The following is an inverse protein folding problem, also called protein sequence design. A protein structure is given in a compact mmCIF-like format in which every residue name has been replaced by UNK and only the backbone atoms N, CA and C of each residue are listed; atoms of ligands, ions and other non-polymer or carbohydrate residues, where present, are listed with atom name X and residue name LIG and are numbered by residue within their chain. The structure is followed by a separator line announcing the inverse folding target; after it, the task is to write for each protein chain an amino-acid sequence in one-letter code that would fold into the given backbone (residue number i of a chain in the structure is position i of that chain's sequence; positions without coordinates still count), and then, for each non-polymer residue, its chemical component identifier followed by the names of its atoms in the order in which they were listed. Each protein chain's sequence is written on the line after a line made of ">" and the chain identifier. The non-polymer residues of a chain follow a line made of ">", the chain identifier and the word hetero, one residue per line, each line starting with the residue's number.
data_IF_002470617465
#
_entry.id   IF_002470617465
#
_cell.length_a   1.000
_cell.length_b   1.000
_cell.length_c   1.000
_cell.angle_alpha   90.00
_cell.angle_beta   90.00
_cell.angle_gamma   90.00
#
_symmetry.space_group_name_H-M   'P 1'
#
loop_
_entity.id
_entity.type
_entity.pdbx_description
1 polymer ?
#
# COMPACT_ATOMS: atom_id res chain seq x y z
N UNK A 1 -9.37 -2.25 14.62
CA UNK A 1 -9.81 -1.29 15.49
C UNK A 1 -9.40 0.08 15.51
N UNK A 2 -10.18 1.17 15.20
CA UNK A 2 -10.94 2.82 14.65
C UNK A 2 -10.66 3.51 15.75
N UNK A 3 -9.84 4.53 16.08
CA UNK A 3 -9.50 5.68 16.99
C UNK A 3 -9.55 7.11 16.50
N UNK A 4 -9.81 8.06 17.03
CA UNK A 4 -10.06 9.65 16.76
C UNK A 4 -8.43 9.65 18.18
N UNK A 5 -7.36 10.11 17.19
CA UNK A 5 -6.09 10.43 18.25
C UNK A 5 -5.61 11.96 17.21
N UNK A 6 -5.61 12.65 18.49
CA UNK A 6 -5.04 14.17 17.84
C UNK A 6 -5.98 14.50 16.57
N UNK A 7 -7.36 14.59 16.06
CA UNK A 7 -8.27 14.59 15.13
C UNK A 7 -8.11 13.62 13.97
N UNK A 8 -6.76 12.86 14.50
CA UNK A 8 -6.38 11.71 12.88
C UNK A 8 -7.43 10.61 13.41
N UNK A 9 -7.72 10.48 12.21
CA UNK A 9 -8.35 8.73 11.93
C UNK A 9 -7.33 8.01 11.97
N UNK A 10 -6.95 6.89 13.14
CA UNK A 10 -5.67 6.04 13.20
C UNK A 10 -6.95 4.64 13.01
N UNK A 11 -6.36 3.54 12.22
CA UNK A 11 -6.12 2.63 12.39
C UNK A 11 -6.06 1.43 12.96
N UNK A 12 -5.98 0.53 13.16
CA UNK A 12 -5.30 -0.33 14.36
C UNK A 12 -4.90 -2.03 13.68
N UNK A 13 -4.01 -1.81 13.10
CA UNK A 13 -3.88 -3.72 12.33
C UNK A 13 -3.87 -4.38 13.52
N UNK A 14 -4.46 -5.92 13.77
CA UNK A 14 -5.01 -6.27 12.15
C UNK A 14 -6.82 -5.59 12.23
N UNK A 15 -7.42 -5.36 11.04
CA UNK A 15 -8.54 -4.68 11.08
C UNK A 15 -9.82 -5.78 11.12
N UNK A 16 -10.79 -5.22 10.98
CA UNK A 16 -11.61 -6.22 11.00
C UNK A 16 -12.65 -5.67 9.72
N UNK A 17 -13.31 -6.54 8.65
CA UNK A 17 -14.19 -6.48 8.04
C UNK A 17 -15.26 -4.64 8.14
N UNK A 18 -15.65 -4.81 8.98
CA UNK A 18 -16.37 -3.47 9.66
C UNK A 18 -15.48 -1.99 9.96
N UNK A 19 -14.38 -2.71 10.27
CA UNK A 19 -13.25 -1.38 10.17
C UNK A 19 -12.60 -1.08 8.56
N UNK A 20 -12.90 -1.74 7.39
CA UNK A 20 -12.88 -1.28 6.53
C UNK A 20 -14.09 -1.01 5.41
N UNK A 21 -15.16 -1.53 6.14
CA UNK A 21 -16.34 -1.02 5.49
C UNK A 21 -16.96 0.04 5.91
N UNK A 22 -16.56 0.66 6.45
CA UNK A 22 -16.58 2.33 7.29
C UNK A 22 -15.56 3.39 6.54
N UNK A 23 -14.78 2.63 5.82
CA UNK A 23 -14.05 3.64 4.70
C UNK A 23 -14.79 3.45 3.49
N UNK A 24 -14.68 4.89 2.62
CA UNK A 24 -14.83 5.43 1.43
C UNK A 24 -13.52 6.07 0.38
N UNK A 25 -13.34 5.63 -0.47
CA UNK A 25 -12.60 6.24 -1.49
C UNK A 25 -12.78 7.85 -1.61
N UNK A 26 -11.00 8.03 -0.93
CA UNK A 26 -11.02 9.82 -0.17
C UNK A 26 -11.08 10.15 0.97
N UNK A 27 -11.24 9.39 1.94
CA UNK A 27 -11.05 9.13 3.23
C UNK A 27 -9.51 9.32 3.71
N UNK A 28 -9.00 9.79 4.34
CA UNK A 28 -7.15 9.37 4.79
C UNK A 28 -7.55 9.39 6.29
N UNK A 29 -6.43 8.29 6.39
CA UNK A 29 -6.38 7.93 7.89
C UNK A 29 -5.13 7.60 7.87
N UNK A 30 -4.49 7.26 9.36
CA UNK A 30 -3.67 6.45 9.71
C UNK A 30 -3.42 5.34 10.22
N UNK A 31 -1.93 4.66 9.99
CA UNK A 31 -2.16 3.30 10.46
C UNK A 31 -1.01 2.58 11.92
N UNK A 32 -1.69 2.16 13.15
CA UNK A 32 -0.70 1.45 13.83
C UNK A 32 -0.91 0.37 13.56
N UNK A 33 -0.02 -0.70 14.33
CA UNK A 33 0.00 -2.17 14.47
C UNK A 33 1.12 -2.89 13.84
N UNK A 34 0.48 -3.23 12.44
CA UNK A 34 1.81 -4.39 12.00
C UNK A 34 1.65 -4.38 10.20
N UNK A 35 3.12 -4.04 9.68
CA UNK A 35 2.77 -3.92 8.35
C UNK A 35 3.63 -4.65 7.56
N UNK A 36 3.21 -5.37 6.77
CA UNK A 36 4.70 -6.05 5.44
C UNK A 36 5.24 -5.52 4.54
N UNK A 37 6.32 -5.18 3.87
CA UNK A 37 6.43 -4.66 2.74
C UNK A 37 6.53 -6.02 2.14
N UNK A 38 5.96 -5.60 0.61
CA UNK A 38 6.34 -6.56 -0.12
C UNK A 38 5.77 -6.37 -1.72
N UNK A 39 6.20 -6.37 -3.08
CA UNK A 39 5.88 -5.89 -4.28
C UNK A 39 6.34 -7.46 -5.05
N UNK A 40 6.87 -7.03 -6.26
CA UNK A 40 6.45 -8.10 -7.75
C UNK A 40 7.19 -9.62 -7.37
N UNK A 41 8.21 -9.55 -6.57
CA UNK A 41 8.55 -11.45 -6.42
C UNK A 41 7.64 -11.29 -4.91
N UNK A 42 7.14 -10.79 -4.47
CA UNK A 42 6.61 -11.38 -2.99
C UNK A 42 5.23 -11.88 -3.58
N UNK A 43 4.71 -11.40 -4.37
CA UNK A 43 3.36 -11.19 -5.01
C UNK A 43 3.86 -12.72 -6.29
N UNK A 44 4.46 -12.37 -6.83
CA UNK A 44 4.30 -13.75 -8.27
C UNK A 44 4.94 -15.15 -6.93
N UNK A 45 5.96 -15.12 -6.24
CA UNK A 45 5.84 -16.18 -4.95
C UNK A 45 4.43 -16.51 -4.44
N UNK A 46 3.66 -15.81 -4.23
CA UNK A 46 2.64 -16.53 -3.80
C UNK A 46 1.44 -16.54 -4.82
N UNK A 47 1.26 -15.84 -5.66
CA UNK A 47 0.14 -16.40 -7.17
C UNK A 47 0.81 -17.59 -7.73
N UNK A 48 1.41 -17.09 -8.33
CA UNK A 48 2.50 -17.82 -9.33
C UNK A 48 2.83 -19.25 -9.14
N UNK A 49 3.19 -19.22 -7.72
CA UNK A 49 4.30 -20.55 -7.09
C UNK A 49 3.71 -21.11 -6.14
N UNK A 50 2.52 -20.89 -5.85
CA UNK A 50 1.85 -21.32 -4.56
C UNK A 50 2.26 -21.42 -3.58
N UNK A 51 3.07 -20.53 -3.34
CA UNK A 51 3.66 -20.66 -1.70
C UNK A 51 2.65 -20.08 -1.14
N UNK A 52 2.36 -20.13 0.51
CA UNK A 52 2.35 -19.41 1.20
C UNK A 52 2.68 -18.06 1.88
N UNK A 53 2.26 -17.16 2.09
CA UNK A 53 2.67 -15.99 3.18
C UNK A 53 3.63 -16.55 4.12
N UNK A 54 4.83 -15.99 4.29
CA UNK A 54 5.63 -16.77 5.20
C UNK A 54 5.45 -15.97 6.87
N UNK A 55 4.45 -14.86 6.59
CA UNK A 55 3.87 -13.78 7.41
C UNK A 55 2.73 -13.78 7.52
N UNK A 56 1.94 -14.64 8.77
CA UNK A 56 0.23 -14.14 8.77
C UNK A 56 0.08 -12.46 8.56
N UNK A 57 -0.24 -12.08 7.34
CA UNK A 57 -0.91 -11.23 7.05
C UNK A 57 -2.58 -10.75 6.79
N UNK A 58 -3.19 -11.66 7.28
CA UNK A 58 -4.62 -11.61 7.58
C UNK A 58 -5.21 -10.36 8.47
N UNK A 59 -5.87 -9.47 7.80
CA UNK A 59 -6.31 -8.20 8.57
C UNK A 59 -5.92 -7.08 8.66
N UNK A 60 -4.16 -7.84 8.59
CA UNK A 60 -3.37 -6.62 8.55
C UNK A 60 -2.70 -5.69 7.33
N UNK A 61 -1.55 -5.55 6.73
CA UNK A 61 -1.24 -4.36 5.86
C UNK A 61 -0.25 -4.79 5.08
N UNK A 62 -0.28 -4.75 3.62
CA UNK A 62 0.94 -4.69 2.91
C UNK A 62 1.36 -3.36 2.01
N UNK A 63 2.58 -3.30 1.84
CA UNK A 63 3.37 -1.98 1.42
C UNK A 63 4.14 -2.57 0.40
N UNK A 64 3.46 -1.79 -0.49
CA UNK A 64 3.92 -2.32 -2.45
C UNK A 64 5.28 -1.22 -2.52
N UNK A 65 6.67 -1.78 -1.12
CA UNK A 65 7.65 -1.08 -1.13
C UNK A 65 8.89 -1.63 -1.40
N UNK A 66 9.84 -1.39 -1.97
CA UNK A 66 11.38 -1.60 -1.48
C UNK A 66 12.73 -1.12 -0.74
N UNK A 67 12.21 -1.08 0.33
CA UNK A 67 12.76 -0.45 1.77
C UNK A 67 14.52 -0.59 1.63
N UNK A 68 15.41 0.42 2.29
CA UNK A 68 16.77 0.17 2.28
C UNK A 68 16.58 0.02 4.06
N UNK A 69 16.86 -0.95 3.81
CA UNK A 69 17.45 -1.65 5.54
C UNK A 69 19.14 -1.54 5.59
N UNK A 70 19.30 -0.80 7.32
CA UNK A 70 20.59 -1.49 7.71
C UNK A 70 20.66 -2.70 8.62
N UNK A 71 21.21 -3.15 8.78
CA UNK A 71 21.87 -4.14 9.99
C UNK A 71 22.56 -3.92 10.94
N UNK A 72 22.03 -3.61 11.89
CA UNK A 72 22.72 -3.24 13.19
C UNK A 72 23.52 -4.61 14.07
N UNK A 73 24.68 -4.35 14.42
CA UNK A 73 25.18 -5.07 15.31
C UNK A 73 24.75 -5.19 16.59
N UNK A 74 24.17 -6.70 17.02
CA UNK A 74 23.42 -6.64 18.44
C UNK A 74 24.32 -6.52 19.37
N UNK A 75 24.17 -5.75 20.19
CA UNK A 75 24.92 -5.32 21.57
C UNK A 75 24.76 -6.46 22.75
N UNK A 76 23.50 -7.05 22.13
CA UNK A 76 23.14 -8.19 23.31
C UNK A 76 23.45 -9.44 22.86
N UNK A 77 24.76 -9.94 22.43
CA UNK A 77 24.97 -11.18 21.81
C UNK A 77 24.27 -12.32 21.78
N UNK A 78 22.85 -11.70 21.17
CA UNK A 78 21.82 -12.25 20.37
C UNK A 78 22.36 -13.12 18.70
N UNK A 79 22.83 -13.92 18.47
CA UNK A 79 22.87 -14.48 17.41
C UNK A 79 21.83 -14.37 15.91
N UNK A 80 20.94 -13.32 16.36
CA UNK A 80 20.31 -12.54 15.44
C UNK A 80 20.06 -11.10 14.83
N UNK A 81 20.14 -10.96 13.92
CA UNK A 81 20.45 -9.70 12.87
C UNK A 81 19.76 -8.87 14.00
N UNK A 82 19.92 -7.79 14.10
CA UNK A 82 18.88 -6.74 14.04
C UNK A 82 18.78 -5.40 12.69
N UNK A 83 17.68 -5.39 12.50
CA UNK A 83 17.69 -4.51 11.21
C UNK A 83 16.67 -3.36 11.93
N UNK A 84 17.39 -1.95 11.04
CA UNK A 84 16.81 -0.78 11.32
C UNK A 84 16.19 -0.23 9.61
N UNK A 85 14.76 0.68 9.58
CA UNK A 85 14.61 1.22 8.72
C UNK A 85 15.27 2.23 8.11
N UNK A 86 15.90 2.65 6.92
CA UNK A 86 16.57 3.82 7.15
C UNK A 86 15.92 4.34 5.96
N UNK A 87 15.06 3.56 5.07
CA UNK A 87 13.75 4.32 4.10
C UNK A 87 12.95 3.31 3.59
N UNK A 88 11.75 4.02 3.34
CA UNK A 88 10.74 2.78 2.88
C UNK A 88 9.47 4.00 2.20
N UNK A 89 9.63 4.22 0.93
CA UNK A 89 8.65 4.34 0.27
C UNK A 89 8.17 3.62 -0.72
N UNK A 90 7.04 4.11 -1.28
CA UNK A 90 5.76 3.42 -1.93
C UNK A 90 6.26 3.06 -3.34
N UNK A 91 6.21 2.17 -3.55
CA UNK A 91 6.45 1.68 -5.67
C UNK A 91 5.23 1.96 -6.04
N UNK A 92 5.19 1.91 -7.44
CA UNK A 92 4.47 1.80 -8.47
C UNK A 92 2.92 0.72 -7.89
N UNK A 93 1.55 0.58 -7.67
CA UNK A 93 1.08 -0.52 -7.72
C UNK A 93 0.41 -1.24 -8.96
N UNK A 94 0.48 -0.03 -9.65
CA UNK A 94 -0.16 -0.92 -10.90
C UNK A 94 0.60 -2.07 -11.73
N UNK A 95 1.62 -2.34 -11.21
CA UNK A 95 2.72 -3.61 -11.51
C UNK A 95 2.12 -4.70 -10.77
N UNK A 96 1.21 -4.94 -9.85
CA UNK A 96 1.08 -5.58 -8.61
C UNK A 96 -0.47 -6.31 -9.59
N UNK A 97 -1.44 -4.89 -10.14
CA UNK A 97 -2.72 -5.29 -10.93
C UNK A 97 -2.72 -6.77 -11.37
N UNK A 98 -1.82 -7.37 -11.75
CA UNK A 98 -2.00 -8.90 -12.15
C UNK A 98 -1.94 -10.02 -11.30
N UNK A 99 -1.71 -9.37 -10.01
CA UNK A 99 -1.55 -10.81 -8.66
C UNK A 99 -3.13 -10.47 -8.28
N UNK A 100 -3.08 -8.84 -7.65
CA UNK A 100 -3.80 -8.35 -6.62
C UNK A 100 -5.06 -9.19 -6.39
N UNK A 101 -6.19 -9.62 -6.97
CA UNK A 101 -6.53 -10.27 -6.66
C UNK A 101 -7.30 -11.32 -6.05
N UNK A 102 -6.07 -12.13 -6.66
CA UNK A 102 -5.45 -13.72 -5.98
C UNK A 102 -4.96 -13.82 -5.01
N UNK A 103 -3.95 -12.61 -4.85
CA UNK A 103 -3.16 -11.68 -3.14
C UNK A 103 -3.69 -11.69 -2.54
N UNK A 104 -4.92 -10.94 -3.02
CA UNK A 104 -6.01 -10.58 -1.49
C UNK A 104 -6.78 -12.06 -1.06
N UNK A 105 -6.88 -12.91 -1.82
CA UNK A 105 -7.86 -14.05 -1.72
C UNK A 105 -7.44 -15.04 -0.89
N UNK A 106 -5.88 -15.05 -1.24
CA UNK A 106 -4.63 -16.14 -0.31
C UNK A 106 -4.55 -15.76 0.63
N UNK A 107 -4.02 -14.40 1.16
CA UNK A 107 -3.49 -14.18 2.08
C UNK A 107 -4.53 -13.47 3.46
N UNK A 108 -5.42 -12.86 2.37
CA UNK A 108 -6.41 -12.32 3.61
C UNK A 108 -5.94 -11.04 4.32
N UNK A 109 -5.31 -10.28 2.87
CA UNK A 109 -4.89 -9.03 3.89
C UNK A 109 -6.21 -7.85 3.47
N UNK A 110 -6.46 -6.76 4.04
CA UNK A 110 -6.97 -6.00 3.95
C UNK A 110 -6.91 -4.94 3.50
N UNK A 111 -5.51 -4.28 3.98
CA UNK A 111 -4.98 -3.14 3.50
C UNK A 111 -3.61 -3.01 2.48
N UNK A 112 -3.87 -2.64 0.96
CA UNK A 112 -2.61 -2.68 0.01
C UNK A 112 -2.56 -1.06 0.20
N UNK A 113 -0.83 -1.00 0.15
CA UNK A 113 -0.46 0.58 0.56
C UNK A 113 0.54 0.94 -1.09
N UNK A 114 0.43 1.36 -1.46
CA UNK A 114 0.92 2.03 -2.62
C UNK A 114 1.16 3.46 -3.00
N UNK A 115 1.76 3.89 -4.50
CA UNK A 115 1.19 4.97 -5.56
C UNK A 115 1.04 4.55 -6.59
N UNK A 116 0.32 5.42 -6.74
CA UNK A 116 -0.63 5.72 -8.00
C UNK A 116 -2.00 4.55 -8.05
N UNK A 117 -2.98 4.65 -8.90
CA UNK A 117 -3.78 3.87 -9.15
C UNK A 117 -3.47 2.30 -9.15
N UNK A 118 -4.53 1.44 -9.30
CA UNK A 118 -4.87 -0.01 -9.56
C UNK A 118 -6.31 -0.11 -10.48
N UNK A 119 -6.74 -1.28 -11.45
CA UNK A 119 -7.76 -1.04 -11.81
C UNK A 119 -8.69 -2.24 -11.14
N UNK A 120 -9.73 -3.04 -12.40
CA UNK A 120 -10.51 -3.41 -12.09
C UNK A 120 -10.30 -4.83 -11.16
N UNK A 121 -8.93 -5.51 -11.32
CA UNK A 121 -9.16 -6.92 -10.75
C UNK A 121 -8.75 -6.41 -9.30
N UNK A 122 -7.90 -5.48 -9.23
CA UNK A 122 -7.90 -4.58 -7.99
C UNK A 122 -9.12 -4.73 -7.21
N UNK A 123 -9.99 -3.56 -7.54
CA UNK A 123 -11.52 -3.42 -7.30
C UNK A 123 -12.26 -4.34 -6.93
N UNK A 124 -12.30 -5.24 -8.25
CA UNK A 124 -13.06 -6.41 -7.66
C UNK A 124 -12.70 -7.58 -6.71
N UNK A 125 -11.26 -7.48 -6.00
CA UNK A 125 -10.45 -8.62 -4.63
C UNK A 125 -11.07 -7.83 -3.62
N UNK A 126 -11.32 -6.00 -3.70
CA UNK A 126 -11.28 -5.19 -2.67
C UNK A 126 -12.91 -5.94 -2.51
N UNK A 127 -13.77 -5.65 -3.33
CA UNK A 127 -14.84 -5.64 -3.09
C UNK A 127 -15.51 -7.20 -2.50
N UNK A 128 -14.80 -7.94 -2.95
CA UNK A 128 -15.39 -9.79 -2.97
C UNK A 128 -14.84 -9.92 -1.14
N UNK A 129 -13.00 -9.42 -1.00
CA UNK A 129 -12.88 -10.06 -0.20
C UNK A 129 -13.16 -8.98 1.13
N UNK A 130 -12.95 -7.89 0.84
CA UNK A 130 -13.54 -6.64 2.08
C UNK A 130 -11.80 -6.50 2.30
N UNK A 131 -11.27 -5.63 1.19
CA UNK A 131 -10.12 -4.98 1.42
C UNK A 131 -10.20 -3.63 1.00
N UNK A 132 -9.20 -2.99 1.27
CA UNK A 132 -8.94 -1.26 0.25
C UNK A 132 -7.75 -1.28 -0.43
N UNK A 133 -7.31 -0.23 -1.12
CA UNK A 133 -6.27 -0.08 -1.86
C UNK A 133 -5.98 1.17 -1.29
N UNK A 134 -4.81 2.10 -0.76
CA UNK A 134 -4.92 3.40 -0.57
C UNK A 134 -2.99 3.80 -0.74
N UNK A 135 -3.03 4.71 -1.02
CA UNK A 135 -1.97 5.49 -1.61
C UNK A 135 -1.32 6.25 -0.15
N UNK A 136 0.01 6.22 0.58
CA UNK A 136 1.02 7.31 0.46
C UNK A 136 1.22 8.20 -0.24
N UNK A 137 1.42 9.35 -0.22
CA UNK A 137 2.05 10.38 -0.73
C UNK A 137 3.83 10.36 -1.03
N UNK A 138 4.57 10.13 -2.27
CA UNK A 138 5.39 9.79 -2.84
C UNK A 138 6.40 10.97 -1.97
N UNK A 139 7.82 10.73 -2.13
CA UNK A 139 8.98 11.87 -2.19
C UNK A 139 8.93 12.21 -0.68
N UNK A 140 8.69 11.20 0.07
CA UNK A 140 8.62 11.30 1.78
C UNK A 140 8.96 9.62 2.27
N UNK A 141 10.11 9.32 1.63
CA UNK A 141 10.78 8.29 2.51
C UNK A 141 11.03 7.93 3.41
N UNK A 142 11.87 8.71 3.77
CA UNK A 142 12.26 8.81 4.92
C UNK A 142 11.19 9.41 6.65
N UNK A 143 10.18 10.05 6.08
CA UNK A 143 9.32 10.34 7.06
C UNK A 143 7.98 8.80 7.69
N UNK A 144 7.93 8.26 5.99
CA UNK A 144 7.48 6.62 6.20
C UNK A 144 8.41 5.90 7.02
N UNK A 145 9.84 5.53 6.99
CA UNK A 145 11.05 4.97 7.94
C UNK A 145 10.70 5.28 9.37
N UNK A 146 10.34 6.68 9.82
CA UNK A 146 10.71 7.13 10.85
C UNK A 146 9.18 6.60 12.04
N UNK A 147 7.40 6.50 11.11
CA UNK A 147 6.85 6.09 11.63
C UNK A 147 7.08 4.29 11.81
N UNK A 148 8.30 3.67 11.12
CA UNK A 148 8.58 2.30 11.78
C UNK A 148 9.74 2.16 13.15
N UNK A 149 8.60 1.77 13.99
CA UNK A 149 9.52 1.65 14.96
C UNK A 149 10.08 0.33 15.47
N UNK A 150 9.93 -0.82 14.97
CA UNK A 150 10.53 -1.99 14.84
C UNK A 150 10.31 -3.10 13.74
N UNK A 151 11.21 -3.01 13.29
CA UNK A 151 11.48 -4.62 12.24
C UNK A 151 11.68 -5.97 12.69
N UNK A 152 10.55 -6.73 13.14
CA UNK A 152 9.97 -7.81 13.79
C UNK A 152 10.52 -8.46 13.32
N UNK A 153 10.63 -8.55 11.96
CA UNK A 153 11.12 -10.04 11.21
C UNK A 153 11.76 -9.67 10.02
N UNK A 154 11.95 -10.16 9.03
CA UNK A 154 12.68 -10.55 7.63
C UNK A 154 12.27 -11.74 6.62
N UNK A 155 11.57 -12.24 6.09
CA UNK A 155 11.81 -13.44 5.35
C UNK A 155 12.00 -13.62 3.80
N UNK A 156 12.19 -14.36 2.90
CA UNK A 156 12.30 -14.33 1.51
C UNK A 156 13.57 -13.07 1.20
N UNK A 157 14.49 -13.37 2.27
CA UNK A 157 15.70 -12.83 1.84
C UNK A 157 16.62 -13.17 1.10
N UNK A 158 16.51 -13.91 0.22
CA UNK A 158 16.90 -14.54 -0.87
C UNK A 158 16.50 -13.50 -2.26
N UNK A 159 15.11 -12.89 -2.47
CA UNK A 159 14.56 -12.33 -3.28
C UNK A 159 15.59 -10.81 -2.73
N UNK A 160 16.42 -10.52 -2.12
CA UNK A 160 17.25 -9.47 -2.07
C UNK A 160 16.14 -8.37 -1.33
N UNK A 161 17.26 -7.30 -0.65
CA UNK A 161 16.69 -6.57 0.67
C UNK A 161 15.10 -5.56 -0.17
N UNK A 162 15.24 -4.79 -1.50
CA UNK A 162 14.05 -4.73 -2.01
C UNK A 162 12.71 -5.44 -2.26
N UNK A 163 13.20 -6.52 -2.27
CA UNK A 163 12.10 -7.47 -2.27
C UNK A 163 11.99 -8.23 -1.51
N UNK A 164 12.30 -8.22 -0.20
CA UNK A 164 12.22 -9.41 0.73
C UNK A 164 11.02 -8.60 1.16
N UNK A 165 10.65 -9.69 2.18
CA UNK A 165 9.30 -9.64 3.13
C UNK A 165 9.76 -9.22 4.59
N UNK A 166 9.43 -7.87 4.84
CA UNK A 166 9.98 -6.73 5.96
C UNK A 166 8.67 -7.09 6.55
N UNK A 167 8.78 -7.25 7.72
CA UNK A 167 7.87 -7.82 8.67
C UNK A 167 7.93 -6.23 10.25
N UNK A 168 6.79 -5.15 10.00
CA UNK A 168 7.46 -3.58 10.53
C UNK A 168 6.50 -3.76 11.94
N UNK A 169 6.73 -3.05 12.76
CA UNK A 169 5.79 -2.44 13.74
C UNK A 169 6.09 -1.21 13.63
N UNK A 170 4.97 -0.85 13.34
CA UNK A 170 4.59 0.84 12.48
C UNK A 170 3.80 1.46 13.63
N UNK A 171 3.43 2.79 13.35
CA UNK A 171 3.29 4.19 14.40
C UNK A 171 2.03 5.14 13.89
N UNK A 172 1.58 5.79 13.96
CA UNK A 172 1.05 6.79 12.53
C UNK A 172 1.20 7.05 11.55
N UNK A 173 1.42 5.89 10.88
CA UNK A 173 2.04 5.70 9.17
C UNK A 173 1.06 5.72 8.44
N UNK A 174 1.27 6.84 7.88
CA UNK A 174 0.21 8.10 6.66
C UNK A 174 0.80 9.67 6.48
N UNK A 175 0.16 10.37 6.28
CA UNK A 175 -1.57 9.99 5.97
C UNK A 175 -1.59 9.00 4.80
N UNK A 176 -2.88 8.40 4.75
CA UNK A 176 -3.03 6.85 3.43
C UNK A 176 -4.58 7.88 3.39
N UNK A 177 -4.45 7.77 1.78
CA UNK A 177 -5.70 8.59 1.46
C UNK A 177 -6.38 6.90 0.46
N UNK A 178 -7.55 6.55 1.09
CA UNK A 178 -8.49 5.63 -0.21
C UNK A 178 -8.52 5.92 -1.15
N UNK A 179 -8.07 4.89 -2.39
CA UNK A 179 -8.23 5.14 -4.13
C UNK A 179 -9.06 3.79 -4.42
N UNK A 180 -9.32 2.94 -3.35
CA UNK A 180 -10.23 1.52 -3.97
C UNK A 180 -10.80 0.99 -2.65
N UNK A 181 -12.12 1.22 -2.53
CA UNK A 181 -12.90 0.93 -1.29
C UNK A 181 -13.13 -0.37 -1.33
N UNK A 182 -13.89 -1.14 -0.38
CA UNK A 182 -14.54 -2.32 -0.41
C UNK A 182 -15.76 -2.38 -1.01
N UNK A 183 -16.45 -1.56 -1.32
CA UNK A 183 -17.83 -1.57 -2.10
C UNK A 183 -16.76 -1.63 -3.74
N UNK A 184 -16.00 -1.28 -4.20
CA UNK A 184 -15.53 -1.90 -5.45
C UNK A 184 -15.26 0.02 -6.30
N UNK A 185 -15.70 0.74 -5.64
CA UNK A 185 -15.11 2.05 -6.14
C UNK A 185 -13.66 2.23 -6.15
N UNK A 186 -13.57 2.93 -7.53
CA UNK A 186 -12.35 3.51 -7.75
C UNK A 186 -12.41 4.77 -7.55
N UNK A 187 -11.41 5.86 -7.40
CA UNK A 187 -11.34 6.61 -7.45
C UNK A 187 -10.22 7.30 -8.57
N UNK A 188 -9.59 6.70 -9.00
CA UNK A 188 -8.73 7.06 -9.97
C UNK A 188 -9.82 7.03 -11.41
N UNK A 189 -10.57 5.79 -11.54
CA UNK A 189 -11.28 6.08 -12.66
C UNK A 189 -13.33 6.64 -12.48
N UNK A 190 -13.56 7.07 -11.15
CA UNK A 190 -14.31 8.37 -11.50
C UNK A 190 -14.25 9.42 -11.80
N UNK A 191 -12.60 9.60 -11.19
CA UNK A 191 -11.91 11.05 -11.49
C UNK A 191 -11.85 11.32 -12.90
N UNK A 192 -11.24 10.21 -13.52
CA UNK A 192 -10.90 9.94 -15.08
C UNK A 192 -11.92 10.70 -15.78
N UNK A 193 -13.43 10.11 -15.58
CA UNK A 193 -14.32 11.02 -16.39
C UNK A 193 -14.71 12.26 -16.34
N UNK A 194 -14.39 12.66 -15.21
CA UNK A 194 -14.33 14.15 -14.74
C UNK A 194 -13.27 15.27 -15.43
N UNK A 195 -12.48 14.24 -15.59
CA UNK A 195 -11.09 14.94 -16.04
C UNK A 195 -10.68 14.93 -17.49
N UNK A 196 -10.98 14.34 -18.04
CA UNK A 196 -11.41 13.90 -19.67
C UNK A 196 -12.22 15.10 -20.04
N UNK A 197 -13.40 15.38 -19.17
CA UNK A 197 -14.14 16.27 -20.16
C UNK A 197 -13.67 17.63 -20.23
N UNK A 198 -13.15 18.16 -18.58
CA UNK A 198 -12.10 18.85 -18.59
C UNK A 198 -11.06 19.04 -19.73
N UNK A 199 -10.63 18.30 -19.66
CA UNK A 199 -9.53 18.05 -21.06
C UNK A 199 -9.73 18.35 -22.65
N UNK A 200 -10.83 18.12 -22.51
CA UNK A 200 -11.92 18.33 -24.14
C UNK A 200 -11.72 19.97 -23.97
N UNK A 201 -12.55 20.32 -23.20
CA UNK A 201 -13.09 21.52 -23.47
C UNK A 201 -12.06 22.69 -23.05
N UNK A 202 -10.73 22.56 -22.50
CA UNK A 202 -9.60 23.15 -22.32
C UNK A 202 -8.43 22.68 -24.13
N UNK A 203 -8.62 21.91 -24.78
CA UNK A 203 -7.77 21.99 -25.75
C UNK A 203 -8.91 22.57 -26.62
N UNK A 204 -10.09 22.60 -26.38
CA UNK A 204 -10.89 23.59 -27.72
C UNK A 204 -10.27 25.05 -27.36
N UNK A 205 -10.67 25.08 -26.22
CA UNK A 205 -9.75 26.28 -26.16
C UNK A 205 -8.34 26.64 -26.33
N UNK A 206 -7.46 26.00 -25.96
CA UNK A 206 -6.26 26.17 -26.48
C UNK A 206 -5.99 26.09 -28.16
N UNK A 207 -6.75 25.37 -28.72
CA UNK A 207 -7.05 25.28 -30.48
C UNK A 207 -7.34 26.41 -30.74
N UNK A 208 -7.98 27.38 -30.41
CA UNK A 208 -8.81 28.56 -30.89
C UNK A 208 -7.38 30.02 -31.32
N UNK A 209 -6.99 29.69 -29.77
CA UNK A 209 -5.78 30.67 -29.38
C UNK A 209 -4.24 30.36 -30.03
N UNK A 210 -4.41 29.04 -30.17
CA UNK A 210 -2.36 28.54 -31.02
C UNK A 210 -2.73 28.73 -32.68
N UNK A 211 -2.06 30.22 -32.95
CA UNK A 211 -2.07 29.90 -34.68
C UNK A 211 -1.24 29.57 -35.48
N UNK A 212 -0.67 29.07 -34.96
CA UNK A 212 0.56 27.92 -35.60
C UNK A 212 0.75 26.64 -35.74
N UNK A 213 -0.23 26.12 -35.15
CA UNK A 213 -0.65 24.51 -35.65
C UNK A 213 -1.85 24.46 -36.71
N UNK A 214 -1.24 24.86 -38.10
CA UNK A 214 -1.77 25.00 -39.43
C UNK A 214 -1.36 23.97 -40.00
#
# INVERSE_FOLDING_TARGET
>A
MTEIRNGKKVLITPVTAEDIDALNIGDVFFLDGEMVTGRDSVHGRVVNEGLEMPIDIRGKAIMHAGPIIRTVESSDNSDSPRYEMVSVGPTTSMRMERFEYEFIRETGVRIIIGKGGMKEKTAAGCQEFGAIHCILPAGNAVVGAVCVEEIIGAEWLDLGMPEACWHCRIREFGPLIVTIDSHGRNYYEEKKVEYNKRREEQAELIHKQVHFMK
#
